data_IF_008674304577
#
_entry.id   IF_008674304577
#
_cell.length_a   1.000
_cell.length_b   1.000
_cell.length_c   1.000
_cell.angle_alpha   90.00
_cell.angle_beta   90.00
_cell.angle_gamma   90.00
#
_symmetry.space_group_name_H-M   'P 1'
#
loop_
_entity.id
_entity.type
_entity.pdbx_description
1 polymer ?
#
# COMPACT_ATOMS: atom_id res chain seq x y z
N UNK A 1 8.20 19.13 -11.78
CA UNK A 1 8.57 20.76 -11.26
C UNK A 1 7.12 21.59 -12.19
N UNK A 2 6.23 21.10 -12.32
CA UNK A 2 4.93 20.99 -12.78
C UNK A 2 4.04 22.74 -11.88
N UNK A 3 4.08 22.46 -10.95
CA UNK A 3 3.54 22.77 -9.83
C UNK A 3 4.18 24.13 -9.23
N UNK A 4 5.99 24.27 -10.02
CA UNK A 4 6.19 25.45 -9.26
C UNK A 4 5.33 26.97 -9.49
N UNK A 5 4.78 27.33 -11.36
CA UNK A 5 3.79 28.89 -11.20
C UNK A 5 2.83 28.45 -10.60
N UNK A 6 1.84 27.51 -10.26
CA UNK A 6 1.23 28.07 -9.35
C UNK A 6 1.63 27.92 -7.89
N UNK A 7 2.79 27.70 -7.47
CA UNK A 7 2.89 27.75 -6.25
C UNK A 7 4.05 29.69 -6.05
N UNK A 8 4.20 29.72 -7.28
CA UNK A 8 5.06 31.02 -7.03
C UNK A 8 3.72 32.31 -7.27
N UNK A 9 3.07 31.83 -7.76
CA UNK A 9 1.41 32.94 -7.75
C UNK A 9 0.88 32.83 -6.63
N UNK A 10 0.75 32.16 -5.81
CA UNK A 10 0.42 31.47 -4.67
C UNK A 10 1.20 32.26 -3.48
N UNK A 11 2.13 32.71 -3.71
CA UNK A 11 2.98 33.42 -3.07
C UNK A 11 3.77 32.64 -2.00
N UNK A 12 4.05 31.51 -2.18
CA UNK A 12 5.03 30.51 -2.17
C UNK A 12 4.25 29.68 -0.93
N UNK A 13 2.99 29.77 -0.87
CA UNK A 13 2.09 28.94 -0.05
C UNK A 13 1.50 27.47 -0.84
N UNK A 14 1.69 26.93 -0.75
CA UNK A 14 1.48 25.20 -0.92
C UNK A 14 0.02 24.75 -1.03
N UNK A 15 -0.74 24.67 -2.16
CA UNK A 15 -2.20 24.06 -2.03
C UNK A 15 -2.23 22.39 -1.63
N UNK A 16 -3.03 22.59 -0.80
CA UNK A 16 -3.55 20.61 -0.50
C UNK A 16 -3.42 20.13 -1.28
N UNK A 17 -3.31 19.75 -2.76
CA UNK A 17 -2.89 19.15 -3.62
C UNK A 17 -1.38 19.11 -4.46
N UNK A 18 -0.92 20.09 -3.91
CA UNK A 18 0.98 20.58 -4.01
C UNK A 18 1.40 19.58 -2.44
N UNK A 19 0.79 19.61 -1.35
CA UNK A 19 1.32 18.87 -0.27
C UNK A 19 1.12 17.41 -0.39
N UNK A 20 -0.01 16.97 -0.62
CA UNK A 20 -0.41 15.35 -0.78
C UNK A 20 0.09 14.73 -2.29
N UNK A 21 0.81 13.61 -1.98
CA UNK A 21 1.65 12.93 -2.70
C UNK A 21 0.49 12.13 -3.46
N UNK A 22 -0.13 11.82 -4.87
CA UNK A 22 -0.90 11.03 -5.49
C UNK A 22 -0.15 9.63 -6.61
N UNK A 23 -0.84 8.87 -6.39
CA UNK A 23 0.00 7.92 -6.89
C UNK A 23 -0.82 7.95 -8.52
N UNK A 24 -0.67 8.61 -9.63
CA UNK A 24 -1.46 8.65 -10.57
C UNK A 24 -1.12 7.52 -11.74
N UNK A 25 -2.07 7.07 -12.33
CA UNK A 25 -2.50 5.32 -13.17
C UNK A 25 -0.54 5.17 -13.75
N UNK A 26 -0.31 6.32 -14.01
CA UNK A 26 1.62 5.70 -14.78
C UNK A 26 2.07 4.94 -13.53
N UNK A 27 2.00 5.66 -12.74
CA UNK A 27 3.60 5.01 -10.88
C UNK A 27 2.73 4.10 -10.78
N UNK A 28 1.50 4.10 -10.97
CA UNK A 28 0.61 2.50 -10.36
C UNK A 28 0.74 1.14 -11.34
N UNK A 29 0.68 1.61 -12.40
CA UNK A 29 1.37 0.70 -13.50
C UNK A 29 2.84 0.20 -13.74
N UNK A 30 3.60 1.18 -13.30
CA UNK A 30 5.26 0.88 -13.31
C UNK A 30 5.08 0.20 -12.02
N UNK A 31 5.00 0.58 -10.69
CA UNK A 31 5.01 -0.46 -9.73
C UNK A 31 3.91 -1.92 -9.73
N UNK A 32 3.05 -2.32 -10.44
CA UNK A 32 2.38 -3.25 -10.75
C UNK A 32 3.14 -4.12 -11.79
N UNK A 33 3.54 -3.55 -12.92
CA UNK A 33 4.99 -4.65 -13.54
C UNK A 33 6.06 -4.40 -12.77
N UNK A 34 6.83 -3.60 -11.90
CA UNK A 34 8.11 -4.03 -11.43
C UNK A 34 8.36 -5.09 -10.52
N UNK A 35 7.21 -4.96 -9.48
CA UNK A 35 7.10 -5.88 -8.34
C UNK A 35 6.08 -7.15 -8.59
N UNK A 36 5.40 -7.28 -9.20
CA UNK A 36 4.86 -8.46 -9.86
C UNK A 36 5.66 -9.71 -10.91
N UNK A 37 6.49 -8.82 -11.97
CA UNK A 37 7.06 -9.42 -12.89
C UNK A 37 8.13 -10.29 -12.52
N UNK A 38 9.18 -9.84 -11.38
CA UNK A 38 9.94 -11.47 -10.70
C UNK A 38 9.33 -12.48 -9.99
N UNK A 39 8.29 -11.96 -9.16
CA UNK A 39 7.12 -13.19 -8.84
C UNK A 39 6.52 -14.28 -9.85
N UNK A 40 5.81 -13.66 -10.88
CA UNK A 40 5.25 -14.17 -11.96
C UNK A 40 6.32 -14.78 -12.78
N UNK A 41 7.70 -14.44 -12.98
CA UNK A 41 8.91 -14.68 -13.82
C UNK A 41 9.52 -16.13 -13.42
N UNK A 42 9.22 -16.19 -11.83
CA UNK A 42 9.98 -17.36 -11.10
C UNK A 42 8.94 -18.80 -11.25
N UNK A 43 7.49 -18.71 -11.08
CA UNK A 43 6.09 -19.30 -11.52
C UNK A 43 6.64 -19.64 -12.73
N UNK A 44 6.38 -18.90 -13.38
CA UNK A 44 5.85 -19.26 -15.07
C UNK A 44 7.08 -19.86 -15.38
N UNK A 45 8.34 -19.95 -15.48
CA UNK A 45 9.90 -20.69 -15.33
C UNK A 45 9.26 -22.41 -15.10
N UNK A 46 8.82 -22.52 -13.66
CA UNK A 46 8.57 -23.73 -13.06
C UNK A 46 7.53 -23.95 -14.20
N UNK A 47 6.48 -23.38 -14.45
CA UNK A 47 5.08 -24.16 -15.01
C UNK A 47 5.80 -24.58 -16.51
N UNK A 48 6.49 -23.29 -17.21
CA UNK A 48 6.97 -23.54 -18.25
C UNK A 48 7.61 -25.35 -18.55
N UNK A 49 8.80 -25.73 -17.80
CA UNK A 49 9.40 -26.94 -17.28
C UNK A 49 8.74 -27.98 -17.43
N UNK A 50 7.90 -27.85 -16.21
CA UNK A 50 7.20 -29.17 -15.66
C UNK A 50 5.60 -29.13 -16.16
N UNK A 51 5.17 -28.34 -16.88
CA UNK A 51 3.77 -28.28 -17.05
C UNK A 51 3.12 -27.41 -18.08
N UNK A 52 4.11 -27.05 -19.56
CA UNK A 52 3.53 -26.29 -20.21
C UNK A 52 2.31 -25.32 -20.72
N UNK A 53 1.34 -26.77 -20.84
CA UNK A 53 0.00 -26.84 -21.18
C UNK A 53 -0.47 -25.84 -20.14
N UNK A 54 -0.63 -25.57 -18.90
CA UNK A 54 -1.11 -24.41 -18.26
C UNK A 54 -0.13 -22.98 -18.03
N UNK A 55 0.71 -22.93 -18.68
CA UNK A 55 1.56 -21.48 -18.98
C UNK A 55 0.84 -20.57 -19.02
N UNK A 56 -0.18 -20.72 -20.46
CA UNK A 56 -0.93 -19.34 -20.94
C UNK A 56 -2.25 -19.22 -19.69
N UNK A 57 -3.11 -20.11 -19.24
CA UNK A 57 -3.73 -20.09 -18.58
C UNK A 57 -3.58 -19.34 -16.90
N UNK A 58 -1.98 -19.36 -16.99
CA UNK A 58 -1.36 -19.15 -15.35
C UNK A 58 -0.77 -17.61 -16.13
N UNK A 59 -0.59 -17.25 -17.14
CA UNK A 59 0.14 -15.87 -17.67
C UNK A 59 -1.25 -15.09 -17.19
N UNK A 60 -2.24 -15.51 -18.25
CA UNK A 60 -3.59 -13.99 -18.18
C UNK A 60 -4.42 -14.42 -16.66
N UNK A 61 -4.62 -15.56 -15.74
CA UNK A 61 -5.11 -15.50 -14.74
C UNK A 61 -4.04 -14.29 -13.64
N UNK A 62 -2.51 -14.45 -13.72
CA UNK A 62 -1.59 -14.25 -12.72
C UNK A 62 -2.05 -12.86 -13.24
N UNK A 63 -1.67 -11.51 -14.46
CA UNK A 63 -1.78 -10.47 -15.09
C UNK A 63 -3.04 -10.31 -14.76
N UNK A 64 -4.21 -10.94 -14.90
CA UNK A 64 -5.40 -10.25 -14.53
C UNK A 64 -6.30 -10.45 -13.39
N UNK A 65 -5.55 -10.71 -12.81
CA UNK A 65 -5.83 -11.10 -10.87
C UNK A 65 -5.09 -10.04 -10.53
N UNK A 66 -4.15 -9.68 -10.54
CA UNK A 66 -3.15 -8.54 -10.03
C UNK A 66 -3.49 -7.28 -10.70
N UNK A 67 -3.93 -7.32 -11.92
CA UNK A 67 -4.40 -5.82 -12.88
C UNK A 67 -5.77 -5.71 -12.54
N UNK A 68 -6.63 -6.21 -12.03
CA UNK A 68 -7.87 -6.14 -11.38
C UNK A 68 -7.60 -5.66 -9.67
N UNK A 69 -6.69 -5.74 -8.85
CA UNK A 69 -6.53 -5.29 -7.27
C UNK A 69 -5.98 -3.63 -7.58
N UNK A 70 -5.07 -3.56 -8.33
CA UNK A 70 -4.51 -2.67 -8.62
C UNK A 70 -5.57 -1.20 -9.48
N UNK A 71 -6.71 -1.44 -10.25
CA UNK A 71 -7.65 -1.02 -10.73
C UNK A 71 -8.54 -0.60 -9.27
N UNK A 72 -8.75 -1.37 -9.15
CA UNK A 72 -10.57 -1.56 -7.81
C UNK A 72 -9.82 -1.98 -6.52
N UNK A 73 -8.31 -1.16 -6.24
CA UNK A 73 -7.95 -1.09 -4.70
C UNK A 73 -8.59 0.17 -3.81
N UNK A 74 -9.09 1.32 -4.52
CA UNK A 74 -10.24 2.48 -4.33
C UNK A 74 -11.64 2.07 -3.94
N UNK A 75 -12.05 1.09 -4.18
CA UNK A 75 -13.39 0.73 -4.68
C UNK A 75 -13.49 -0.44 -3.45
N UNK A 76 -12.64 -1.32 -3.51
CA UNK A 76 -12.63 -2.78 -1.99
C UNK A 76 -12.79 -1.94 -0.76
N UNK A 77 -13.82 -2.38 -0.16
CA UNK A 77 -14.27 -1.66 1.08
C UNK A 77 -13.51 -2.46 2.46
N UNK A 78 -11.86 -2.97 2.12
CA UNK A 78 -11.57 -3.07 2.73
C UNK A 78 -10.31 -2.36 3.19
N UNK A 79 -9.73 -2.38 4.40
CA UNK A 79 -8.57 -1.55 4.99
C UNK A 79 -7.43 -2.02 4.78
N UNK A 80 -7.19 -3.46 4.49
CA UNK A 80 -6.01 -3.95 4.52
C UNK A 80 -5.61 -4.66 3.28
N UNK A 81 -4.79 -4.64 2.34
CA UNK A 81 -4.06 -5.14 1.09
C UNK A 81 -4.52 -6.69 1.32
N UNK A 82 -4.60 -7.36 2.26
CA UNK A 82 -5.00 -9.05 2.08
C UNK A 82 -6.65 -8.75 2.37
N UNK A 83 -7.56 -7.84 2.91
CA UNK A 83 -8.52 -8.19 2.95
C UNK A 83 -9.35 -7.50 1.75
N UNK A 84 -8.17 -6.52 0.88
CA UNK A 84 -8.99 -6.59 -0.99
C UNK A 84 -8.54 -7.29 -1.28
N UNK A 85 -7.59 -8.39 -1.14
CA UNK A 85 -7.10 -9.21 -2.01
C UNK A 85 -8.04 -10.31 -1.86
N UNK A 86 -8.41 -10.94 -0.22
CA UNK A 86 -9.61 -11.70 -0.16
C UNK A 86 -10.68 -11.42 -0.74
N UNK A 87 -11.39 -10.31 -0.69
CA UNK A 87 -12.85 -10.33 -1.38
C UNK A 87 -12.69 -10.11 -2.63
N UNK A 88 -11.62 -9.68 -2.90
CA UNK A 88 -11.33 -9.83 -4.80
C UNK A 88 -11.29 -11.18 -5.20
N UNK A 89 -10.81 -12.21 -4.60
CA UNK A 89 -10.29 -13.44 -4.88
C UNK A 89 -11.88 -14.32 -4.81
N UNK A 90 -12.30 -13.94 -3.64
CA UNK A 90 -13.87 -14.41 -3.57
C UNK A 90 -14.61 -13.91 -4.50
N UNK A 91 -14.87 -12.88 -5.04
CA UNK A 91 -15.57 -12.39 -6.26
C UNK A 91 -15.27 -13.18 -7.45
N UNK A 92 -14.21 -13.28 -7.43
CA UNK A 92 -13.96 -13.72 -9.37
C UNK A 92 -13.93 -15.53 -9.08
N UNK A 93 -13.78 -16.11 -7.70
CA UNK A 93 -13.87 -17.77 -7.87
C UNK A 93 -15.33 -17.90 -8.36
N UNK A 94 -16.11 -17.07 -7.42
CA UNK A 94 -17.67 -17.42 -7.02
C UNK A 94 -18.16 -17.09 -7.91
N UNK A 95 -17.64 -16.19 -8.80
CA UNK A 95 -18.33 -15.74 -10.62
C UNK A 95 -17.79 -16.78 -11.51
N UNK A 96 -16.45 -17.10 -11.08
CA UNK A 96 -15.95 -18.49 -12.05
C UNK A 96 -17.00 -19.93 -11.79
N UNK A 97 -17.26 -20.03 -10.67
CA UNK A 97 -17.58 -21.28 -10.20
C UNK A 97 -19.27 -21.41 -10.76
N UNK A 98 -20.22 -20.12 -10.67
CA UNK A 98 -21.37 -19.65 -11.47
C UNK A 98 -21.26 -20.21 -12.54
N UNK A 99 -20.14 -19.37 -13.15
CA UNK A 99 -19.93 -19.67 -14.85
C UNK A 99 -19.61 -21.29 -15.15
N UNK A 100 -19.34 -21.88 -14.59
CA UNK A 100 -18.93 -23.14 -14.61
C UNK A 100 -19.97 -24.10 -14.20
N UNK A 101 -20.78 -23.67 -13.13
CA UNK A 101 -22.22 -24.47 -13.10
C UNK A 101 -23.42 -24.27 -14.41
N UNK A 102 -23.41 -22.93 -14.95
CA UNK A 102 -24.41 -22.34 -15.99
C UNK A 102 -24.13 -23.58 -17.32
N UNK A 103 -22.58 -23.35 -17.57
CA UNK A 103 -22.27 -24.15 -18.93
C UNK A 103 -22.11 -25.86 -18.77
N UNK A 104 -21.55 -25.80 -17.14
CA UNK A 104 -21.28 -27.47 -17.21
C UNK A 104 -22.35 -28.49 -16.18
N UNK A 105 -22.90 -27.66 -15.82
CA UNK A 105 -23.37 -28.60 -14.47
C UNK A 105 -22.28 -28.37 -13.66
N UNK A 106 -21.21 -28.50 -13.33
CA UNK A 106 -20.42 -28.65 -12.41
C UNK A 106 -19.88 -27.06 -11.94
N UNK A 107 -19.82 -26.83 -10.85
CA UNK A 107 -19.34 -25.76 -10.00
C UNK A 107 -17.84 -25.29 -9.64
N UNK A 108 -17.33 -27.04 -9.93
CA UNK A 108 -15.91 -27.24 -9.38
C UNK A 108 -15.40 -27.97 -10.38
N UNK A 109 -15.79 -27.47 -11.54
CA UNK A 109 -14.64 -28.59 -12.40
C UNK A 109 -13.43 -27.55 -12.63
N UNK A 110 -12.97 -26.44 -12.30
CA UNK A 110 -11.88 -25.65 -12.32
C UNK A 110 -10.84 -25.65 -10.80
N UNK A 111 -11.62 -26.29 -9.92
CA UNK A 111 -11.15 -25.94 -8.71
C UNK A 111 -9.30 -25.73 -8.22
N UNK A 112 -8.75 -26.39 -9.17
CA UNK A 112 -7.37 -26.25 -8.67
C UNK A 112 -6.61 -24.55 -9.86
N UNK A 113 -7.35 -24.17 -10.43
CA UNK A 113 -7.71 -22.60 -10.95
C UNK A 113 -7.67 -21.73 -10.04
N UNK A 114 -8.85 -22.32 -8.81
CA UNK A 114 -9.67 -21.45 -7.82
C UNK A 114 -8.58 -21.05 -6.86
N UNK A 115 -7.62 -22.25 -6.46
CA UNK A 115 -7.05 -22.47 -5.56
C UNK A 115 -5.64 -21.83 -6.06
N UNK A 116 -5.21 -21.41 -7.28
CA UNK A 116 -4.07 -20.71 -7.88
C UNK A 116 -4.25 -19.42 -8.09
N UNK A 117 -5.86 -18.65 -8.38
CA UNK A 117 -6.25 -16.95 -8.24
C UNK A 117 -6.05 -16.96 -6.44
N UNK A 118 -6.39 -17.61 -5.56
CA UNK A 118 -6.61 -17.20 -4.48
C UNK A 118 -5.04 -17.20 -3.52
N UNK A 119 -3.68 -17.81 -3.81
CA UNK A 119 -2.39 -17.88 -4.27
C UNK A 119 -2.02 -16.37 -4.54
N UNK A 120 -2.23 -16.45 -6.00
CA UNK A 120 -2.46 -15.39 -6.75
C UNK A 120 -2.73 -13.88 -5.96
N UNK A 121 -3.77 -13.49 -5.88
CA UNK A 121 -4.20 -12.51 -4.94
C UNK A 121 -3.56 -12.51 -3.81
N UNK A 122 -3.38 -13.60 -2.58
CA UNK A 122 -2.75 -13.37 -1.19
C UNK A 122 -1.18 -12.95 -1.47
N UNK A 123 -0.52 -13.52 -2.39
CA UNK A 123 0.55 -12.98 -2.90
C UNK A 123 0.77 -11.46 -3.11
N UNK A 124 -0.32 -10.97 -4.45
CA UNK A 124 -0.18 -10.03 -4.38
C UNK A 124 -0.71 -9.06 -3.70
N UNK A 125 -1.50 -9.13 -2.49
CA UNK A 125 -2.12 -8.27 -1.45
C UNK A 125 -1.23 -8.20 -0.65
N UNK A 126 -0.39 -9.06 -0.16
CA UNK A 126 0.76 -8.75 0.73
C UNK A 126 1.55 -7.54 0.52
N UNK A 127 1.46 -6.85 -0.17
CA UNK A 127 2.41 -5.61 -0.36
C UNK A 127 1.46 -4.84 -1.48
N UNK A 128 0.68 -5.07 -1.51
CA UNK A 128 -0.39 -4.08 -2.16
C UNK A 128 -0.45 -2.75 -2.10
N UNK A 129 -0.77 -2.74 -0.27
CA UNK A 129 -1.19 -1.52 0.48
C UNK A 129 0.08 -0.66 0.85
N UNK A 130 1.23 -1.00 0.83
CA UNK A 130 2.93 -0.54 1.13
C UNK A 130 3.46 -0.01 -0.40
N UNK A 131 3.10 -0.27 -1.95
CA UNK A 131 3.32 -0.35 -3.24
C UNK A 131 2.57 0.83 -3.60
N UNK A 132 1.34 0.68 -3.67
CA UNK A 132 0.49 1.53 -4.45
C UNK A 132 -0.13 2.50 -3.77
N UNK A 133 -0.42 2.55 -2.43
CA UNK A 133 -0.48 3.74 -1.28
C UNK A 133 0.26 4.28 -0.40
N UNK A 134 0.32 5.25 0.14
CA UNK A 134 1.19 5.84 1.29
C UNK A 134 0.57 4.97 2.62
N UNK A 135 -0.15 3.71 2.65
CA UNK A 135 0.22 2.96 3.80
C UNK A 135 1.14 1.60 4.26
N UNK A 136 1.17 1.39 5.25
CA UNK A 136 2.16 0.21 5.66
C UNK A 136 1.92 -0.65 4.82
N UNK A 137 2.90 -1.88 4.65
CA UNK A 137 2.00 -2.69 3.90
C UNK A 137 1.51 -4.46 4.99
N UNK A 138 0.83 -5.25 4.69
CA UNK A 138 0.86 -6.18 5.26
C UNK A 138 1.95 -7.06 5.91
N UNK A 139 2.82 -7.18 4.85
CA UNK A 139 3.92 -7.64 5.02
C UNK A 139 4.66 -7.62 6.38
N UNK A 140 4.73 -5.85 6.32
CA UNK A 140 5.34 -5.13 7.16
C UNK A 140 4.94 -5.40 8.62
N UNK A 141 3.34 -5.41 8.88
CA UNK A 141 2.71 -5.91 10.00
C UNK A 141 2.83 -7.20 10.30
N UNK A 142 3.06 -7.96 9.41
CA UNK A 142 3.03 -9.66 9.66
C UNK A 142 4.12 -10.24 10.58
N UNK A 143 5.69 -9.68 9.83
CA UNK A 143 6.66 -9.61 10.08
C UNK A 143 7.12 -9.19 11.73
N UNK A 144 6.62 -8.14 11.90
CA UNK A 144 6.56 -7.66 13.30
C UNK A 144 6.22 -8.78 13.91
N UNK A 145 4.89 -8.97 13.96
CA UNK A 145 3.57 -9.48 15.03
C UNK A 145 4.62 -11.20 14.96
N UNK A 146 5.38 -11.73 13.51
CA UNK A 146 6.50 -12.98 13.75
C UNK A 146 7.93 -12.87 14.53
N UNK A 147 8.16 -11.28 15.20
CA UNK A 147 8.67 -11.14 15.74
C UNK A 147 10.93 -11.05 15.16
N UNK A 148 10.52 -11.36 13.77
CA UNK A 148 11.44 -10.95 13.02
C UNK A 148 11.92 -9.39 12.49
N UNK A 149 12.98 -8.83 13.68
CA UNK A 149 13.75 -7.84 13.40
C UNK A 149 14.32 -7.57 12.24
N UNK A 150 15.08 -8.13 10.86
CA UNK A 150 15.77 -8.07 10.25
C UNK A 150 15.83 -9.56 9.75
N UNK A 151 16.04 -9.20 8.12
CA UNK A 151 16.56 -10.34 6.90
C UNK A 151 18.11 -9.48 6.72
N UNK A 152 19.03 -9.92 7.27
CA UNK A 152 20.09 -9.41 6.54
C UNK A 152 20.39 -8.13 6.77
N UNK A 153 21.13 -6.94 6.03
CA UNK A 153 21.29 -5.74 5.19
C UNK A 153 20.20 -5.18 4.02
N UNK A 154 19.07 -6.70 3.85
CA UNK A 154 18.59 -6.62 2.85
C UNK A 154 16.96 -5.80 2.94
N UNK A 155 16.44 -6.29 4.30
CA UNK A 155 15.75 -5.32 5.20
C UNK A 155 16.12 -4.64 6.34
N UNK A 156 16.40 -3.47 6.91
CA UNK A 156 16.72 -3.01 8.00
C UNK A 156 15.20 -2.50 7.95
N UNK A 157 14.92 -2.82 9.34
CA UNK A 157 13.99 -2.15 10.02
C UNK A 157 13.50 -0.92 9.72
N UNK A 158 12.16 -0.49 9.51
CA UNK A 158 11.59 1.17 9.36
C UNK A 158 10.71 0.61 10.69
N UNK A 159 11.39 0.56 11.54
CA UNK A 159 10.57 0.37 13.14
C UNK A 159 9.30 0.76 12.86
N UNK A 160 8.23 0.04 13.24
CA UNK A 160 6.69 1.08 13.19
C UNK A 160 6.83 2.07 13.79
N UNK A 161 6.41 2.97 14.00
CA UNK A 161 6.70 4.09 15.19
C UNK A 161 5.13 4.74 14.80
N UNK A 162 5.05 5.71 15.87
CA UNK A 162 4.46 6.40 15.90
C UNK A 162 5.09 8.10 16.50
N UNK A 163 4.70 9.34 16.09
CA UNK A 163 4.73 10.26 15.99
C UNK A 163 4.17 10.69 16.98
N UNK A 164 5.33 11.26 18.29
CA UNK A 164 5.30 11.73 19.70
C UNK A 164 5.19 13.36 19.12
N UNK A 165 4.27 14.12 19.75
CA UNK A 165 4.55 15.57 20.14
C UNK A 165 4.68 15.92 21.35
N UNK A 166 5.70 16.48 21.50
CA UNK A 166 5.75 17.29 22.64
C UNK A 166 5.30 18.71 22.23
N UNK A 167 3.92 19.32 23.46
CA UNK A 167 3.43 20.28 23.16
C UNK A 167 4.37 21.56 23.63
N UNK A 168 5.20 21.37 24.70
CA UNK A 168 5.97 23.04 25.18
C UNK A 168 6.29 23.12 24.06
N UNK A 169 7.15 22.50 23.14
CA UNK A 169 8.32 23.39 22.20
C UNK A 169 7.31 23.17 21.00
N UNK A 170 6.27 23.11 20.88
CA UNK A 170 5.69 23.19 19.64
C UNK A 170 4.98 24.55 19.69
N UNK A 171 5.77 25.47 18.53
CA UNK A 171 5.05 26.94 18.49
C UNK A 171 4.27 27.16 17.14
N UNK A 172 3.74 26.10 16.69
CA UNK A 172 2.42 25.87 16.04
C UNK A 172 2.52 26.58 14.46
N UNK A 173 4.19 26.16 14.44
CA UNK A 173 4.41 27.00 12.65
C UNK A 173 3.86 26.00 12.07
N UNK A 174 3.24 25.07 11.68
CA UNK A 174 2.91 23.74 10.51
C UNK A 174 3.96 23.56 9.75
N UNK A 175 5.16 23.59 10.00
CA UNK A 175 6.16 22.85 8.92
C UNK A 175 5.61 21.05 8.73
N UNK A 176 5.22 20.51 9.92
CA UNK A 176 4.54 19.28 10.00
C UNK A 176 3.64 19.09 8.51
N UNK A 177 2.71 20.20 8.67
CA UNK A 177 1.52 19.88 7.86
C UNK A 177 1.76 20.19 6.74
N UNK A 178 2.73 20.82 6.24
CA UNK A 178 3.35 20.97 4.95
C UNK A 178 4.08 19.87 4.32
N UNK A 179 4.78 19.24 5.22
CA UNK A 179 6.09 17.82 4.75
C UNK A 179 5.55 16.91 4.34
N UNK A 180 4.08 16.74 5.75
CA UNK A 180 3.07 14.89 5.51
C UNK A 180 2.11 15.26 4.24
N UNK A 181 2.90 14.07 3.40
CA UNK A 181 2.28 13.66 2.08
C UNK A 181 0.78 13.11 2.21
N UNK A 182 0.71 12.25 3.85
CA UNK A 182 -0.56 11.85 3.93
C UNK A 182 -1.38 12.61 4.45
N UNK A 183 -1.41 13.89 4.92
CA UNK A 183 -1.50 14.79 5.67
C UNK A 183 -2.82 14.33 6.95
N UNK A 184 -2.04 13.44 7.93
CA UNK A 184 -2.35 12.79 9.18
C UNK A 184 -2.69 14.19 10.11
N UNK A 185 -2.41 15.20 9.95
CA UNK A 185 -2.48 16.95 10.78
C UNK A 185 -3.74 17.84 10.79
N UNK A 186 -4.15 18.30 11.41
CA UNK A 186 -5.19 18.93 11.47
C UNK A 186 -5.23 20.46 11.98
N UNK A 187 -5.96 21.00 12.04
CA UNK A 187 -6.15 22.36 12.27
C UNK A 187 -5.35 23.13 13.52
N UNK A 188 -5.02 23.70 14.01
CA UNK A 188 -4.07 24.35 15.39
C UNK A 188 -5.53 23.91 16.18
N UNK A 189 -4.79 23.58 17.28
CA UNK A 189 -5.75 23.63 18.70
C UNK A 189 -6.09 24.57 19.15
N UNK A 190 -6.24 25.36 20.50
CA UNK A 190 -6.68 26.53 21.27
C UNK A 190 -5.22 27.29 22.00
N UNK A 191 -4.82 26.67 21.73
CA UNK A 191 -2.99 26.62 22.13
C UNK A 191 -2.23 27.24 21.12
N UNK A 192 -2.64 27.21 19.99
CA UNK A 192 -1.87 26.89 18.58
C UNK A 192 -0.79 25.59 18.29
N UNK A 193 -1.50 25.18 19.15
CA UNK A 193 -0.37 23.66 18.77
C UNK A 193 -0.99 22.93 17.63
N UNK A 194 -0.17 21.92 17.11
CA UNK A 194 -0.64 21.24 15.78
C UNK A 194 -1.60 20.32 16.82
N UNK A 195 -2.40 19.36 15.93
CA UNK A 195 -2.98 18.59 16.48
C UNK A 195 -3.16 17.48 14.89
N UNK A 196 -3.92 16.45 15.48
CA UNK A 196 -3.66 15.11 14.62
C UNK A 196 -5.28 15.19 13.99
N UNK A 197 -5.41 14.97 12.95
CA UNK A 197 -6.72 14.33 12.36
C UNK A 197 -6.92 13.01 12.30
N UNK A 198 -5.82 12.35 11.81
CA UNK A 198 -5.94 10.86 11.14
C UNK A 198 -4.25 10.37 11.70
N UNK A 199 -3.97 10.12 12.92
CA UNK A 199 -2.59 9.99 13.34
C UNK A 199 -2.50 8.24 13.32
N UNK A 200 -3.47 7.33 12.60
CA UNK A 200 -3.49 5.96 12.39
C UNK A 200 -3.08 6.20 10.86
N UNK A 201 -3.12 6.89 9.99
CA UNK A 201 -3.01 6.81 8.79
C UNK A 201 -1.33 7.10 8.57
N UNK A 202 -0.70 7.32 9.59
CA UNK A 202 1.22 7.56 9.86
C UNK A 202 1.46 6.39 9.72
N UNK A 203 2.08 6.31 8.16
CA UNK A 203 3.24 5.46 7.63
C UNK A 203 4.60 5.71 8.17
N UNK A 204 4.69 6.55 9.30
CA UNK A 204 6.38 5.99 10.23
C UNK A 204 7.47 6.88 9.25
N UNK A 205 7.64 7.47 7.97
CA UNK A 205 8.50 7.87 7.65
C UNK A 205 9.53 9.20 8.01
N UNK A 206 9.03 9.66 8.91
CA UNK A 206 9.85 10.34 10.10
C UNK A 206 10.50 11.68 9.75
N UNK A 207 9.64 12.20 8.47
CA UNK A 207 9.88 13.49 7.45
C UNK A 207 9.47 15.06 8.38
N UNK A 208 8.56 14.47 8.91
CA UNK A 208 8.21 15.81 10.27
C UNK A 208 8.68 15.95 11.14
N UNK A 209 9.33 14.85 11.99
CA UNK A 209 10.33 14.88 13.06
C UNK A 209 11.18 15.73 12.80
N UNK A 210 11.81 15.33 11.35
CA UNK A 210 13.47 15.15 10.79
C UNK A 210 13.11 17.39 10.47
N UNK A 211 12.44 17.59 9.95
CA UNK A 211 11.51 19.40 9.40
C UNK A 211 11.19 19.74 10.75
N UNK A 212 10.73 19.97 11.63
CA UNK A 212 10.83 20.56 12.81
C UNK A 212 11.67 21.08 13.24
N UNK A 213 11.78 22.71 13.46
CA UNK A 213 12.77 23.32 13.82
C UNK A 213 12.77 23.56 15.15
N UNK A 214 11.92 23.19 15.59
CA UNK A 214 11.59 22.96 17.09
C UNK A 214 11.95 22.12 18.04
N UNK A 215 12.03 21.08 17.02
CA UNK A 215 12.87 19.38 17.53
C UNK A 215 11.57 19.30 18.26
N UNK A 216 10.18 19.59 17.95
CA UNK A 216 8.80 18.80 18.88
C UNK A 216 8.45 17.78 18.61
N UNK A 217 8.28 17.23 17.69
CA UNK A 217 8.43 15.54 17.00
C UNK A 217 9.43 15.04 17.15
N UNK A 218 9.02 13.71 17.57
CA UNK A 218 9.99 12.72 17.52
C UNK A 218 8.96 11.14 16.81
N UNK A 219 9.85 10.60 16.42
CA UNK A 219 9.07 9.13 15.66
C UNK A 219 9.65 8.22 16.68
N UNK A 220 8.50 7.59 18.09
CA UNK A 220 8.79 6.66 18.84
C UNK A 220 8.55 5.21 18.00
N UNK A 221 9.36 4.75 18.51
CA UNK A 221 9.22 3.34 18.14
C UNK A 221 8.60 2.28 19.10
N UNK A 222 7.58 1.41 18.38
CA UNK A 222 6.73 0.33 19.30
C UNK A 222 7.78 -1.18 20.45
N UNK A 223 9.24 -0.57 19.87
CA UNK A 223 10.39 -1.55 20.65
C UNK A 223 10.83 -0.32 21.78
N UNK A 224 10.31 0.74 21.98
CA UNK A 224 10.92 1.33 23.43
C UNK A 224 9.88 1.82 24.33
#
# INVERSE_FOLDING_TARGET
ARDIPAYLEGHKKKTETMRRFDFGPRHRLDMFLSMNFPIYLLVAIVIAVFWPQYLLGYTILFWGAVAFLYVFMEVIPAKTGWGQAFVSATLLVLAWAGVDWILRGDAFVHWGWFLAAFGIFFAAGFDLAGTASPRISDAELMMHRLGFKSFGTLFSEKELGQIKLDREKCNGCRACFDICPVGVYGDLDENKKISFRDQPACFSCSACAKQCPERALSLRHSLD
#
